data_IF_184766081169
#
_entry.id   IF_184766081169
#
_cell.length_a   1.000
_cell.length_b   1.000
_cell.length_c   1.000
_cell.angle_alpha   90.00
_cell.angle_beta   90.00
_cell.angle_gamma   90.00
#
_symmetry.space_group_name_H-M   'P 1'
#
loop_
_entity.id
_entity.type
_entity.pdbx_description
1 polymer ?
#
# COMPACT_ATOMS: atom_id res chain seq x y z
N UNK A 1 0.54 3.41 14.38
CA UNK A 1 0.56 2.98 12.91
C UNK A 1 -0.73 2.23 12.72
N UNK A 2 -1.68 2.60 12.29
CA UNK A 2 -2.64 1.31 12.39
C UNK A 2 -2.46 1.17 10.51
N UNK A 3 -2.33 -0.17 10.36
CA UNK A 3 -2.43 -0.93 8.98
C UNK A 3 -4.01 -0.96 9.12
N UNK A 4 -4.22 -0.22 7.71
CA UNK A 4 -6.29 -0.38 7.73
C UNK A 4 -6.32 -1.28 7.24
N UNK A 5 -5.79 -2.37 6.60
CA UNK A 5 -6.09 -3.78 6.45
C UNK A 5 -5.36 -4.58 6.49
N UNK A 6 -5.29 -5.60 7.20
CA UNK A 6 -4.23 -6.86 7.04
C UNK A 6 -5.20 -8.11 6.82
N UNK A 7 -6.21 -8.47 7.07
CA UNK A 7 -7.08 -9.41 6.09
C UNK A 7 -8.59 -8.67 6.21
N UNK A 8 -9.29 -8.75 5.03
CA UNK A 8 -10.73 -8.95 4.88
C UNK A 8 -10.80 -7.35 4.36
N UNK A 9 -12.08 -6.68 5.01
CA UNK A 9 -12.70 -5.66 4.50
C UNK A 9 -11.88 -4.62 5.45
N UNK A 10 -12.18 -3.07 5.06
CA UNK A 10 -11.56 -2.03 5.25
C UNK A 10 -13.07 -1.80 7.02
N UNK A 11 -11.86 -1.64 7.80
CA UNK A 11 -12.99 -1.25 9.29
C UNK A 11 -13.71 -0.22 9.24
N UNK A 12 -14.94 0.63 9.62
CA UNK A 12 -15.16 1.37 9.88
C UNK A 12 -14.42 2.92 9.41
N UNK A 13 -13.47 2.86 10.01
CA UNK A 13 -12.33 3.92 10.43
C UNK A 13 -11.58 4.26 9.08
N UNK A 14 -10.82 3.05 8.63
CA UNK A 14 -10.54 2.86 7.50
C UNK A 14 -11.07 2.87 6.43
N UNK A 15 -12.56 2.86 6.13
CA UNK A 15 -13.23 2.97 4.95
C UNK A 15 -13.10 4.32 5.19
N UNK A 16 -13.53 5.13 5.77
CA UNK A 16 -14.07 6.64 6.31
C UNK A 16 -12.29 7.32 5.75
N UNK A 17 -11.38 7.02 6.19
CA UNK A 17 -9.82 7.44 5.65
C UNK A 17 -9.63 7.20 4.48
N UNK A 18 -9.60 5.96 3.63
CA UNK A 18 -9.66 5.84 2.64
C UNK A 18 -10.52 6.21 1.43
N UNK A 19 -11.79 6.30 2.04
CA UNK A 19 -13.40 7.69 1.18
C UNK A 19 -12.59 9.25 1.27
N UNK A 20 -12.13 9.73 2.04
CA UNK A 20 -11.43 10.68 2.09
C UNK A 20 -9.93 10.98 1.28
N UNK A 21 -8.65 10.06 1.29
CA UNK A 21 -7.69 9.71 0.38
C UNK A 21 -8.44 10.11 -0.78
N UNK A 22 -9.35 9.30 -1.46
CA UNK A 22 -9.73 8.98 -2.60
C UNK A 22 -10.38 10.14 -3.03
N UNK A 23 -11.37 10.58 -2.35
CA UNK A 23 -11.67 11.94 -2.61
C UNK A 23 -10.86 13.31 -2.73
N UNK A 24 -9.58 13.50 -1.98
CA UNK A 24 -8.79 14.17 -2.74
C UNK A 24 -8.20 14.15 -3.70
N UNK A 25 -7.59 12.42 -4.01
CA UNK A 25 -6.98 12.23 -5.05
C UNK A 25 -7.28 12.75 -6.06
N UNK A 26 -8.84 12.56 -6.45
CA UNK A 26 -9.82 13.17 -7.71
C UNK A 26 -9.63 14.56 -7.76
N UNK A 27 -9.11 15.34 -6.49
CA UNK A 27 -9.05 16.70 -6.87
C UNK A 27 -7.59 17.12 -7.01
N UNK A 28 -6.86 16.48 -7.51
CA UNK A 28 -5.76 16.58 -8.49
C UNK A 28 -4.64 16.44 -6.81
N UNK A 29 -4.91 16.19 -5.69
CA UNK A 29 -4.07 16.01 -4.03
C UNK A 29 -3.09 14.98 -4.43
N UNK A 30 -1.83 15.07 -4.61
CA UNK A 30 -0.76 13.99 -4.83
C UNK A 30 -1.19 13.19 -3.10
N UNK A 31 -1.18 11.49 -3.30
CA UNK A 31 -1.25 10.68 -2.61
C UNK A 31 -0.21 10.09 -2.69
N UNK A 32 0.97 10.12 -1.35
CA UNK A 32 1.65 9.01 -0.40
C UNK A 32 1.44 8.14 -0.09
N UNK A 33 1.74 7.16 0.01
CA UNK A 33 1.48 5.93 0.27
C UNK A 33 3.39 5.20 1.53
N UNK A 34 2.72 5.06 2.27
CA UNK A 34 3.53 5.06 3.57
C UNK A 34 3.82 2.97 3.55
N UNK A 35 4.17 2.69 3.40
CA UNK A 35 4.62 1.05 2.78
C UNK A 35 3.93 0.39 1.88
N UNK A 36 2.69 0.48 2.01
CA UNK A 36 1.63 -0.10 0.92
C UNK A 36 0.29 0.43 1.09
N UNK A 37 -0.77 0.88 -0.08
CA UNK A 37 -1.96 1.64 -0.09
C UNK A 37 -2.39 0.98 0.86
N UNK A 38 -3.17 1.57 2.03
CA UNK A 38 -4.31 1.48 2.78
C UNK A 38 -5.79 0.49 1.77
N UNK A 39 -6.09 -0.53 2.61
CA UNK A 39 -6.57 -1.28 2.01
C UNK A 39 -6.30 -2.45 0.86
N UNK A 40 -5.29 -3.11 1.36
CA UNK A 40 -4.90 -3.89 0.12
C UNK A 40 -4.27 -4.99 0.93
N UNK A 41 -4.55 -6.46 0.44
CA UNK A 41 -3.50 -7.39 1.18
C UNK A 41 -2.43 -7.86 0.90
N UNK A 42 -1.23 -7.53 2.08
CA UNK A 42 0.57 -7.50 1.51
C UNK A 42 0.56 -8.53 0.72
N UNK A 43 0.28 -10.15 0.91
CA UNK A 43 0.40 -11.31 0.17
C UNK A 43 0.34 -11.71 -1.07
N UNK A 44 -1.51 -11.57 -0.89
CA UNK A 44 -2.04 -11.54 -2.10
C UNK A 44 -2.39 -10.51 -3.19
N UNK A 45 -2.35 -9.33 -2.90
CA UNK A 45 -2.25 -7.99 -3.64
C UNK A 45 -4.13 -7.96 -4.24
N UNK A 46 -4.72 -8.69 -2.90
CA UNK A 46 -6.58 -8.26 -2.81
C UNK A 46 -6.71 -7.40 -2.47
N UNK A 47 -7.98 -6.48 -2.98
CA UNK A 47 -8.18 -5.31 -3.00
C UNK A 47 -9.25 -4.82 -2.34
N UNK A 48 -9.39 -4.33 -1.33
CA UNK A 48 -10.69 -4.61 -0.71
C UNK A 48 -11.48 -3.29 -1.23
N UNK A 49 -12.59 -3.26 -1.16
CA UNK A 49 -13.47 -1.96 -1.96
C UNK A 49 -13.66 -0.94 -0.94
N UNK A 50 -13.27 0.14 -1.48
CA UNK A 50 -12.99 1.45 -1.04
C UNK A 50 -11.10 1.82 -0.63
N UNK A 51 -10.80 0.75 -0.86
CA UNK A 51 -9.03 0.98 -0.93
C UNK A 51 -8.89 2.19 -1.55
N UNK A 52 -7.33 2.65 -0.51
CA UNK A 52 -6.60 3.98 -1.06
C UNK A 52 -5.92 3.72 -2.75
N UNK A 53 -5.39 4.66 -3.14
CA UNK A 53 -4.85 4.68 -4.63
C UNK A 53 -3.97 5.85 -4.29
N UNK A 54 -2.25 5.61 -4.62
CA UNK A 54 -1.46 6.40 -4.31
C UNK A 54 -0.62 6.78 -5.71
N UNK A 55 -0.31 8.25 -5.71
CA UNK A 55 0.72 8.41 -7.01
C UNK A 55 2.20 7.80 -6.73
N UNK A 56 2.17 7.81 -5.48
CA UNK A 56 3.81 7.29 -5.10
C UNK A 56 3.34 5.95 -3.66
N UNK A 57 4.16 4.93 -4.01
CA UNK A 57 4.32 4.38 -2.66
C UNK A 57 5.71 3.96 -2.36
N UNK A 58 6.17 4.57 -0.88
CA UNK A 58 7.45 4.14 -0.12
C UNK A 58 7.24 2.88 0.84
N UNK A 59 7.97 2.08 0.36
CA UNK A 59 7.94 0.70 0.55
C UNK A 59 9.29 0.70 1.39
N UNK A 60 9.56 -0.09 2.53
CA UNK A 60 10.64 -0.48 2.93
C UNK A 60 11.55 -1.76 3.32
N UNK A 61 13.08 -2.00 2.76
CA UNK A 61 13.43 -2.68 2.97
C UNK A 61 13.32 -4.20 1.41
N UNK A 62 11.94 -4.38 1.76
CA UNK A 62 11.74 -5.43 0.77
C UNK A 62 10.14 -5.08 -0.12
N UNK A 63 10.20 -5.26 -1.78
CA UNK A 63 8.85 -5.25 -2.55
C UNK A 63 8.03 -6.58 -1.91
N UNK A 64 6.76 -6.34 -1.58
CA UNK A 64 5.48 -6.89 -1.03
C UNK A 64 4.93 -8.07 -2.26
N UNK A 65 4.51 -8.81 -2.23
CA UNK A 65 3.52 -9.44 -3.35
C UNK A 65 2.73 -8.31 -4.01
N UNK A 66 1.90 -7.59 -3.30
CA UNK A 66 1.14 -6.14 -3.63
C UNK A 66 1.61 -5.39 -4.76
N UNK A 67 2.54 -5.13 -4.49
CA UNK A 67 3.49 -4.45 -5.49
C UNK A 67 3.21 -4.65 -6.92
N UNK A 68 3.70 -6.04 -7.37
CA UNK A 68 3.80 -6.32 -8.12
C UNK A 68 2.47 -7.19 -8.69
N UNK A 69 1.38 -7.57 -8.09
CA UNK A 69 0.07 -8.33 -7.97
C UNK A 69 -0.84 -7.49 -9.12
N UNK A 70 -1.45 -8.21 -10.12
CA UNK A 70 -2.35 -7.13 -11.36
C UNK A 70 -3.25 -6.67 -10.29
N UNK A 71 -3.87 -7.33 -9.32
CA UNK A 71 -5.06 -6.03 -9.33
C UNK A 71 -4.65 -5.03 -8.13
N UNK A 72 -3.29 -5.25 -7.76
CA UNK A 72 -3.10 -3.80 -6.60
C UNK A 72 -2.29 -3.21 -7.27
N UNK A 73 -1.18 -3.63 -7.92
CA UNK A 73 -0.03 -2.89 -8.48
C UNK A 73 -0.41 -1.47 -8.67
N UNK A 74 -1.33 -1.54 -9.71
CA UNK A 74 -2.27 0.04 -10.23
C UNK A 74 -2.14 1.38 -9.26
N UNK A 75 -2.68 0.55 -7.98
CA UNK A 75 -2.83 1.22 -7.24
C UNK A 75 -1.63 1.92 -6.21
N UNK A 76 -0.80 1.34 -6.29
CA UNK A 76 0.68 1.48 -5.60
C UNK A 76 1.47 2.52 -6.10
N UNK A 77 0.71 3.01 -7.54
CA UNK A 77 2.07 3.85 -8.42
C UNK A 77 3.07 3.95 -8.58
N UNK A 78 3.88 4.82 -8.74
CA UNK A 78 5.52 4.67 -8.82
C UNK A 78 5.98 4.11 -6.97
N UNK A 79 6.41 3.18 -7.41
CA UNK A 79 6.92 1.98 -5.72
C UNK A 79 9.05 2.32 -6.09
N UNK A 80 9.10 3.49 -4.56
CA UNK A 80 10.53 3.30 -4.29
C UNK A 80 11.06 1.88 -3.13
N UNK A 81 11.61 1.20 -3.11
CA UNK A 81 11.66 0.72 -2.14
C UNK A 81 13.17 1.58 -1.29
N UNK A 82 13.04 2.09 0.15
CA UNK A 82 13.64 2.74 1.29
C UNK A 82 14.60 1.69 1.49
N UNK A 83 15.86 1.57 1.10
CA UNK A 83 16.84 0.96 2.44
C UNK A 83 16.78 1.79 4.08
N UNK A 84 16.26 0.91 4.77
CA UNK A 84 15.96 1.31 6.56
C UNK A 84 17.11 0.85 7.45
N UNK A 85 18.37 0.04 6.68
CA UNK A 85 19.47 -0.18 6.78
C UNK A 85 19.57 -1.76 7.63
N UNK A 86 18.27 -2.64 6.94
CA UNK A 86 18.75 -4.04 7.31
C UNK A 86 19.62 -4.67 6.25
N UNK A 87 20.40 -5.59 7.25
CA UNK A 87 21.62 -6.24 6.50
C UNK A 87 21.35 -7.01 5.07
N UNK A 88 21.92 -6.98 4.38
CA UNK A 88 21.51 -8.12 3.04
C UNK A 88 21.69 -9.74 3.68
N UNK A 89 22.51 -9.97 4.41
CA UNK A 89 22.63 -11.09 5.07
C UNK A 89 20.95 -11.39 5.87
N UNK A 90 20.50 -10.95 6.14
CA UNK A 90 19.15 -10.44 6.66
C UNK A 90 17.85 -10.85 6.00
N UNK A 91 18.26 -11.00 4.65
CA UNK A 91 17.42 -11.12 3.48
C UNK A 91 17.32 -12.88 3.25
N UNK A 92 16.06 -13.10 3.01
CA UNK A 92 15.72 -14.61 2.60
C UNK A 92 16.63 -14.28 0.82
N UNK A 93 17.42 -15.71 0.98
CA UNK A 93 18.16 -15.98 -0.68
C UNK A 93 16.91 -16.24 -1.59
N UNK A 94 16.25 -15.46 -2.31
CA UNK A 94 15.27 -16.24 -3.25
C UNK A 94 16.28 -17.00 -4.50
#
# INVERSE_FOLDING_TARGET
MESMVVYGALRPSGLAACGLIRRLHKSDTFVLAVDLPSGINTDTGEVAEGAAHADLTVTFDSYKPLHMAEASAPLCGKIICADIGIRDEWHPEF
#
